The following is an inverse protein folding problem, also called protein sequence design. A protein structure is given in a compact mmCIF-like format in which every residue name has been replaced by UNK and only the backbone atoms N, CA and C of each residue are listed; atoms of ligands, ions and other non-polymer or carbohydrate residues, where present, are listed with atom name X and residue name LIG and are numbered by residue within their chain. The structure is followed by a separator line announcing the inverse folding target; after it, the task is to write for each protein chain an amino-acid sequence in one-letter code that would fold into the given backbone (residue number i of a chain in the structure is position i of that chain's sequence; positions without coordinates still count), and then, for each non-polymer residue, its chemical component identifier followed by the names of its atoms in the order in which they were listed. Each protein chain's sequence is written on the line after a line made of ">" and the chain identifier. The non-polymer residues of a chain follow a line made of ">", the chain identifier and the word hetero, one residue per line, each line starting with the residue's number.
data_IF_394451318078
#
_entry.id   IF_394451318078
#
_cell.length_a   1.000
_cell.length_b   1.000
_cell.length_c   1.000
_cell.angle_alpha   90.00
_cell.angle_beta   90.00
_cell.angle_gamma   90.00
#
_symmetry.space_group_name_H-M   'P 1'
#
loop_
_entity.id
_entity.type
_entity.pdbx_description
1 polymer ?
#
# COMPACT_ATOMS: atom_id res chain seq x y z
N UNK A 1 -5.62 -4.05 16.87
CA UNK A 1 -4.61 -3.18 17.27
C UNK A 1 -3.52 -2.86 16.35
N UNK A 2 -3.63 -1.53 16.60
CA UNK A 2 -2.34 -0.52 15.66
C UNK A 2 -1.38 -0.51 16.65
N UNK A 3 -0.06 -0.62 15.85
CA UNK A 3 1.31 -0.34 16.44
C UNK A 3 1.34 0.80 17.19
N UNK A 4 1.96 1.49 17.63
CA UNK A 4 2.42 3.05 18.20
C UNK A 4 3.86 3.19 17.03
N UNK A 5 3.39 4.45 17.12
CA UNK A 5 4.25 5.15 16.08
C UNK A 5 5.92 4.81 15.54
N UNK A 6 5.80 4.56 16.94
CA UNK A 6 7.50 4.27 16.61
C UNK A 6 7.77 2.91 16.64
N UNK A 7 6.93 1.58 16.02
CA UNK A 7 6.75 0.68 15.45
C UNK A 7 6.69 0.34 14.28
N UNK A 8 5.52 1.22 13.68
CA UNK A 8 5.17 1.26 12.41
C UNK A 8 6.30 1.75 11.64
N UNK A 9 6.58 0.86 10.61
CA UNK A 9 7.39 1.26 9.24
C UNK A 9 7.08 2.69 8.63
N UNK A 10 6.34 3.27 8.89
CA UNK A 10 6.16 5.23 8.52
C UNK A 10 7.04 5.79 9.36
N UNK A 11 6.49 5.45 10.83
CA UNK A 11 7.16 6.07 11.47
C UNK A 11 8.72 5.69 11.98
N UNK A 12 9.36 4.25 11.71
CA UNK A 12 10.73 4.26 11.65
C UNK A 12 11.41 5.08 10.81
N UNK A 13 10.66 4.83 9.66
CA UNK A 13 11.10 6.05 8.07
C UNK A 13 11.25 7.22 8.82
N UNK A 14 10.53 7.64 9.26
CA UNK A 14 10.74 9.12 9.81
C UNK A 14 11.83 9.17 10.94
N UNK A 15 11.96 8.27 11.69
CA UNK A 15 13.12 8.51 12.25
C UNK A 15 14.43 8.43 11.68
N UNK A 16 14.50 7.65 10.72
CA UNK A 16 15.51 7.62 9.85
C UNK A 16 15.84 8.70 8.95
N UNK A 17 14.98 9.55 8.47
CA UNK A 17 14.98 10.37 7.44
C UNK A 17 15.45 12.15 8.18
N UNK A 18 14.97 11.96 9.59
CA UNK A 18 15.03 12.87 10.75
C UNK A 18 14.41 13.96 10.33
N UNK A 19 14.80 15.71 10.39
CA UNK A 19 13.92 16.89 10.75
C UNK A 19 13.71 17.38 9.30
N UNK A 20 14.55 16.53 8.43
CA UNK A 20 14.85 17.58 6.61
C UNK A 20 12.85 16.60 6.18
N UNK A 21 12.65 15.63 6.29
CA UNK A 21 11.61 15.22 5.95
C UNK A 21 10.19 14.90 6.93
N UNK A 22 9.06 15.29 6.39
CA UNK A 22 8.14 14.91 7.40
C UNK A 22 7.31 13.48 6.85
N UNK A 23 7.19 12.66 7.47
CA UNK A 23 6.12 11.42 7.19
C UNK A 23 5.18 11.41 7.64
N UNK A 24 3.86 11.68 6.80
CA UNK A 24 2.17 11.87 6.74
C UNK A 24 2.26 10.64 7.09
N UNK A 25 1.59 10.12 7.82
CA UNK A 25 1.03 8.61 7.69
C UNK A 25 -0.50 8.34 7.64
N UNK A 26 -1.01 8.28 6.04
CA UNK A 26 -2.51 7.87 6.02
C UNK A 26 -2.94 6.37 5.88
N UNK A 27 -2.40 5.65 6.59
CA UNK A 27 -2.68 4.43 6.80
C UNK A 27 -3.78 4.27 6.93
N UNK A 28 -4.92 3.45 6.39
CA UNK A 28 -6.37 3.10 7.39
C UNK A 28 -6.48 1.86 6.88
N UNK A 29 -7.00 1.13 8.24
CA UNK A 29 -7.09 -0.21 8.12
C UNK A 29 -8.53 -0.67 7.56
N UNK A 30 -8.16 -1.49 6.59
CA UNK A 30 -9.35 -2.27 5.79
C UNK A 30 -9.22 -1.62 4.53
N UNK A 31 -8.48 -0.66 4.66
CA UNK A 31 -8.23 0.59 2.79
C UNK A 31 -8.08 -0.54 1.83
N UNK A 32 -9.13 -0.27 0.89
CA UNK A 32 -8.73 -1.18 -0.73
C UNK A 32 -8.21 0.23 -1.30
N UNK A 33 -8.14 -0.48 -2.69
CA UNK A 33 -7.59 0.85 -4.30
C UNK A 33 -8.87 1.51 -4.24
N UNK A 34 -9.58 1.12 -5.30
CA UNK A 34 -11.44 1.51 -5.71
C UNK A 34 -12.69 0.62 -5.09
N UNK A 35 -12.72 -0.54 -4.44
CA UNK A 35 -13.52 -1.31 -3.55
C UNK A 35 -14.14 -1.16 -3.10
N UNK A 36 -15.57 -0.47 -2.95
CA UNK A 36 -16.30 0.21 -1.86
C UNK A 36 -17.16 -0.64 -1.29
N UNK A 37 -16.67 -1.04 0.16
CA UNK A 37 -16.88 -1.69 1.36
C UNK A 37 -18.65 -1.13 1.27
N UNK A 38 -19.82 -2.09 1.35
CA UNK A 38 -21.00 -1.40 1.65
C UNK A 38 -21.30 -0.78 2.85
N UNK A 39 -20.80 -1.14 3.99
CA UNK A 39 -20.92 -1.05 5.26
C UNK A 39 -19.84 -0.16 5.58
N UNK A 40 -18.46 0.01 5.00
CA UNK A 40 -17.84 1.08 5.52
C UNK A 40 -16.73 1.69 4.01
N UNK A 41 -17.79 2.41 2.73
CA UNK A 41 -17.12 3.13 2.03
C UNK A 41 -16.49 4.01 2.01
N UNK A 42 -15.99 4.62 2.86
CA UNK A 42 -15.19 5.51 3.78
C UNK A 42 -13.44 5.08 2.90
N UNK A 43 -13.32 3.63 3.28
CA UNK A 43 -12.02 2.69 2.73
C UNK A 43 -11.74 2.57 1.74
N UNK A 44 -12.69 3.07 0.79
CA UNK A 44 -11.96 3.29 -0.87
C UNK A 44 -10.96 4.08 -1.05
N UNK A 45 -9.67 3.78 -1.11
CA UNK A 45 -9.09 4.74 -1.49
C UNK A 45 -9.21 5.83 -2.45
N UNK A 46 -9.73 5.93 -3.53
CA UNK A 46 -9.99 6.56 -4.71
C UNK A 46 -10.85 7.39 -4.16
N UNK A 47 -11.58 7.06 -3.04
CA UNK A 47 -13.10 8.56 -2.82
C UNK A 47 -11.80 9.43 -2.32
N UNK A 48 -10.90 8.71 -0.71
CA UNK A 48 -10.36 9.57 0.26
C UNK A 48 -9.17 10.41 -0.34
N UNK A 49 -8.44 9.59 -1.63
CA UNK A 49 -7.45 10.33 -2.17
C UNK A 49 -7.37 12.00 -2.56
N UNK A 50 -8.35 11.84 -3.42
CA UNK A 50 -7.77 13.44 -3.72
C UNK A 50 -8.14 14.75 -2.40
N UNK A 51 -9.04 14.64 -1.33
CA UNK A 51 -8.90 15.25 -0.18
C UNK A 51 -7.77 15.17 0.40
N UNK A 52 -7.33 13.90 0.81
CA UNK A 52 -5.88 13.74 1.28
C UNK A 52 -4.35 14.52 0.97
N UNK A 53 -4.63 14.51 -0.61
CA UNK A 53 -3.43 14.87 -1.30
C UNK A 53 -3.73 16.83 -1.46
N UNK A 54 -4.79 17.02 -1.12
CA UNK A 54 -4.95 18.71 -1.30
C UNK A 54 -4.52 19.60 -0.01
N UNK A 55 -5.11 18.25 1.46
CA UNK A 55 -4.81 18.95 2.55
C UNK A 55 -3.27 18.62 2.89
N UNK A 56 -2.32 17.78 2.42
CA UNK A 56 -1.14 17.79 2.35
C UNK A 56 -0.42 18.34 1.69
N UNK A 57 -0.46 18.91 0.66
CA UNK A 57 0.41 19.68 -0.67
C UNK A 57 0.77 20.34 0.26
N UNK A 58 2.24 21.22 -0.06
CA UNK A 58 3.02 20.57 -1.35
C UNK A 58 3.79 19.26 -1.06
N UNK A 59 3.77 17.87 -1.82
CA UNK A 59 3.78 17.11 -1.64
C UNK A 59 4.84 16.57 -2.00
N UNK A 60 6.19 16.14 -2.00
CA UNK A 60 7.31 15.70 -2.80
C UNK A 60 7.40 13.90 -3.21
N UNK A 61 6.78 13.33 -2.23
CA UNK A 61 7.12 11.78 -2.43
C UNK A 61 5.18 10.89 -2.35
N UNK A 62 5.05 10.54 -2.53
CA UNK A 62 4.04 9.06 -2.49
C UNK A 62 4.11 8.33 -2.42
N UNK A 63 4.64 7.22 -1.18
CA UNK A 63 4.51 5.57 -0.96
C UNK A 63 3.39 5.05 -0.56
N UNK A 64 2.50 4.88 -2.50
CA UNK A 64 1.55 3.78 -2.06
C UNK A 64 1.60 2.44 -1.72
N UNK A 65 1.11 1.38 -0.92
CA UNK A 65 1.01 0.00 -0.13
C UNK A 65 -0.69 -0.08 -0.44
N UNK A 66 -1.45 -0.72 -1.51
CA UNK A 66 -2.56 -1.22 -1.41
C UNK A 66 -2.87 -2.37 -2.10
N UNK A 67 -3.58 -3.46 -1.62
CA UNK A 67 -4.35 -4.32 -2.10
C UNK A 67 -4.29 -5.43 -1.69
N UNK A 68 -3.65 -5.30 -0.72
CA UNK A 68 -4.19 -6.64 0.22
C UNK A 68 -5.35 -6.76 0.61
N UNK A 69 -6.70 -5.73 1.29
CA UNK A 69 -7.51 -5.98 1.20
C UNK A 69 -8.82 -5.88 -0.25
N UNK A 70 -8.37 -5.47 -1.09
CA UNK A 70 -8.95 -6.10 -2.09
C UNK A 70 -9.27 -7.81 -2.26
N UNK A 71 -8.44 -8.10 -1.76
CA UNK A 71 -7.88 -9.53 -2.06
C UNK A 71 -9.14 -10.26 -1.70
N UNK A 72 -10.25 -9.90 -0.66
CA UNK A 72 -11.08 -10.31 0.00
C UNK A 72 -12.25 -10.61 -0.76
N UNK A 73 -12.63 -11.58 -0.17
CA UNK A 73 -13.66 -12.58 -1.10
C UNK A 73 -14.94 -11.75 -1.71
N UNK A 74 -15.39 -10.78 -0.15
CA UNK A 74 -16.41 -10.12 -0.52
C UNK A 74 -16.50 -9.06 -2.11
N UNK A 75 -14.96 -8.73 -2.19
CA UNK A 75 -14.97 -7.69 -3.44
C UNK A 75 -14.54 -8.71 -4.97
N UNK A 76 -14.63 -9.98 -5.13
CA UNK A 76 -14.37 -10.97 -5.81
C UNK A 76 -13.40 -10.61 -6.72
N UNK A 77 -12.62 -9.48 -6.84
CA UNK A 77 -11.62 -8.84 -7.32
C UNK A 77 -10.82 -9.90 -7.81
N UNK A 78 -10.20 -10.51 -9.15
CA UNK A 78 -8.91 -10.74 -9.70
C UNK A 78 -7.62 -9.71 -9.80
N UNK A 79 -6.28 -10.47 -9.41
CA UNK A 79 -4.92 -9.69 -9.52
C UNK A 79 -5.47 -8.54 -10.56
N UNK A 80 -5.72 -8.60 -11.19
CA UNK A 80 -5.84 -7.52 -12.79
C UNK A 80 -6.51 -6.37 -12.32
N UNK A 81 -8.20 -6.85 -11.79
CA UNK A 81 -8.96 -5.98 -11.17
C UNK A 81 -8.52 -5.05 -10.14
N UNK A 82 -7.76 -5.40 -9.42
CA UNK A 82 -6.84 -5.07 -8.34
C UNK A 82 -5.54 -3.98 -8.44
N UNK A 83 -4.95 -4.45 -9.55
CA UNK A 83 -3.83 -3.66 -10.15
C UNK A 83 -4.64 -2.60 -10.95
N UNK A 84 -5.75 -2.83 -11.80
CA UNK A 84 -6.32 -1.59 -12.64
C UNK A 84 -6.87 -0.56 -11.77
N UNK A 85 -7.24 -0.86 -10.11
CA UNK A 85 -7.52 0.47 -9.22
C UNK A 85 -6.48 0.90 -8.83
N UNK A 86 -5.12 0.29 -8.53
CA UNK A 86 -4.19 0.53 -7.94
C UNK A 86 -3.72 1.59 -8.86
N UNK A 87 -3.58 1.62 -10.32
CA UNK A 87 -3.19 1.81 -11.65
C UNK A 87 -4.06 3.30 -11.74
N UNK A 88 -5.45 3.54 -11.29
CA UNK A 88 -6.26 4.47 -11.05
C UNK A 88 -5.70 5.55 -10.03
N UNK A 89 -5.56 4.98 -9.32
CA UNK A 89 -4.58 5.96 -7.91
C UNK A 89 -3.22 6.33 -8.15
N UNK A 90 -2.75 5.92 -9.21
CA UNK A 90 -1.44 6.61 -10.11
C UNK A 90 -1.56 7.50 -10.47
N UNK A 91 -2.64 7.46 -11.53
CA UNK A 91 -3.37 8.44 -12.39
C UNK A 91 -3.72 9.98 -11.63
N UNK A 92 -4.52 9.38 -10.59
CA UNK A 92 -5.30 10.60 -9.56
C UNK A 92 -4.04 11.34 -8.97
N UNK A 93 -3.05 10.56 -8.19
CA UNK A 93 -1.75 10.97 -7.34
C UNK A 93 -1.26 12.02 -8.84
N UNK A 94 -0.70 11.81 -9.64
CA UNK A 94 0.18 12.46 -10.91
C UNK A 94 -0.42 13.57 -11.40
N UNK A 95 -2.05 13.41 -12.08
CA UNK A 95 -2.81 14.80 -12.19
C UNK A 95 -3.41 15.48 -11.58
N UNK A 96 -3.66 15.03 -10.30
CA UNK A 96 -4.24 16.03 -9.48
C UNK A 96 -2.72 16.86 -8.31
N UNK A 97 -2.05 15.93 -8.09
CA UNK A 97 -0.92 16.92 -7.41
C UNK A 97 -0.06 18.01 -8.47
N UNK A 98 -0.20 17.72 -10.04
CA UNK A 98 0.46 18.30 -11.23
C UNK A 98 -0.56 19.87 -11.29
N UNK A 99 -1.80 19.52 -10.99
CA UNK A 99 -3.11 20.27 -11.16
C UNK A 99 -2.48 21.54 -9.75
N UNK A 100 -2.49 20.75 -8.66
CA UNK A 100 -2.65 21.73 -7.88
C UNK A 100 -1.76 22.28 -6.83
N UNK A 101 -0.35 21.61 -7.41
CA UNK A 101 0.74 22.34 -6.78
C UNK A 101 1.69 22.57 -7.84
N UNK A 102 1.36 22.48 -9.00
CA UNK A 102 2.20 22.85 -10.60
C UNK A 102 3.33 21.57 -10.86
N UNK A 103 3.85 20.56 -9.60
CA UNK A 103 4.60 19.20 -9.75
C UNK A 103 3.84 17.93 -9.16
N UNK A 104 4.49 16.72 -9.96
CA UNK A 104 4.52 15.76 -9.58
C UNK A 104 5.44 15.26 -8.71
N UNK A 105 5.03 14.51 -7.76
CA UNK A 105 6.00 14.24 -6.59
C UNK A 105 6.37 12.81 -7.17
N UNK A 106 7.13 12.63 -6.75
CA UNK A 106 7.69 11.50 -6.63
C UNK A 106 6.89 10.15 -6.27
N UNK A 107 6.43 9.10 -7.14
CA UNK A 107 5.60 8.14 -6.66
C UNK A 107 6.34 6.90 -6.85
N UNK A 108 5.79 6.30 -5.18
CA UNK A 108 6.68 4.72 -5.02
C UNK A 108 5.19 3.89 -4.97
N UNK A 109 5.36 3.17 -6.06
CA UNK A 109 4.72 2.20 -6.44
C UNK A 109 4.73 0.59 -5.53
N UNK A 110 4.13 0.48 -4.24
CA UNK A 110 4.57 -0.88 -3.38
C UNK A 110 3.86 -1.82 -3.53
N UNK A 111 3.92 -3.46 -4.77
CA UNK A 111 3.00 -3.99 -4.16
C UNK A 111 3.35 -4.99 -2.83
N UNK A 112 2.07 -5.21 -1.87
CA UNK A 112 2.38 -5.37 -0.91
C UNK A 112 2.86 -6.61 -0.82
N UNK A 113 3.52 -7.47 0.55
CA UNK A 113 3.67 -8.76 1.07
C UNK A 113 2.79 -9.62 0.28
N UNK A 114 3.33 -10.95 0.25
CA UNK A 114 2.15 -11.67 -0.01
C UNK A 114 1.16 -12.02 1.27
N UNK A 115 -0.04 -12.61 0.93
CA UNK A 115 -0.43 -13.33 1.87
C UNK A 115 -0.25 -15.10 2.16
N UNK A 116 -0.27 -14.96 3.54
CA UNK A 116 0.11 -16.05 3.98
C UNK A 116 -0.24 -17.55 3.97
N UNK A 117 0.41 -18.47 3.77
CA UNK A 117 -0.52 -19.80 3.26
C UNK A 117 -1.51 -20.45 4.47
N UNK A 118 -0.95 -20.11 6.12
CA UNK A 118 -2.33 -20.26 6.31
C UNK A 118 -3.27 -19.14 6.64
N UNK A 119 -3.93 -18.55 5.93
CA UNK A 119 -5.04 -17.31 5.93
C UNK A 119 -6.35 -18.36 5.93
N UNK A 120 -6.34 -19.55 5.24
CA UNK A 120 -7.71 -19.86 5.47
C UNK A 120 -7.71 -20.31 6.99
N UNK A 121 -7.07 -20.60 7.83
CA UNK A 121 -7.21 -21.40 9.02
C UNK A 121 -6.54 -20.13 10.13
N UNK A 122 -6.77 -18.90 9.73
CA UNK A 122 -6.04 -17.42 10.57
C UNK A 122 -7.67 -16.88 10.80
N UNK A 123 -7.74 -16.06 12.13
CA UNK A 123 -8.86 -15.26 11.61
C UNK A 123 -9.66 -14.14 10.73
N UNK A 124 -8.61 -14.29 9.66
CA UNK A 124 -9.42 -13.57 8.77
C UNK A 124 -9.62 -14.13 7.79
N UNK A 125 -10.20 -16.25 7.98
CA UNK A 125 -10.50 -17.24 7.30
C UNK A 125 -11.81 -16.39 6.67
N UNK A 126 -12.83 -16.10 7.28
CA UNK A 126 -13.89 -15.57 6.50
C UNK A 126 -13.71 -14.43 5.59
N UNK A 127 -12.89 -13.90 5.56
CA UNK A 127 -12.46 -12.40 4.69
C UNK A 127 -11.73 -12.89 3.49
N UNK A 128 -10.89 -13.88 3.79
CA UNK A 128 -10.10 -14.28 2.37
C UNK A 128 -10.17 -15.72 2.38
N UNK A 129 -9.48 -16.10 1.44
CA UNK A 129 -9.88 -17.56 0.69
C UNK A 129 -7.90 -18.10 0.37
N UNK A 130 -7.46 -18.97 0.14
CA UNK A 130 -6.80 -19.58 -0.22
C UNK A 130 -6.22 -18.83 -1.76
N UNK A 131 -7.43 -18.62 -2.76
CA UNK A 131 -6.99 -18.15 -3.97
C UNK A 131 -6.55 -16.50 -4.04
N UNK A 132 -6.41 -16.18 -2.62
CA UNK A 132 -6.01 -14.78 -2.36
C UNK A 132 -4.43 -14.95 -1.69
N UNK A 133 -3.87 -16.28 -2.14
CA UNK A 133 -2.41 -16.59 -1.75
C UNK A 133 -2.21 -16.05 -3.15
N UNK A 134 -2.53 -17.03 -4.25
CA UNK A 134 -1.99 -17.11 -5.71
C UNK A 134 -2.66 -15.32 -6.38
N UNK A 135 -3.78 -14.82 -5.71
CA UNK A 135 -3.64 -13.68 -6.51
C UNK A 135 -2.58 -12.19 -5.98
N UNK A 136 -2.21 -12.57 -4.47
CA UNK A 136 -1.33 -11.48 -3.80
C UNK A 136 0.04 -11.80 -4.50
N UNK A 137 0.26 -13.19 -5.09
CA UNK A 137 1.76 -13.33 -5.60
C UNK A 137 1.81 -12.73 -6.84
N UNK A 138 0.56 -12.59 -7.73
CA UNK A 138 0.18 -11.91 -9.05
C UNK A 138 0.62 -10.42 -8.82
N UNK A 139 -0.12 -9.82 -7.88
CA UNK A 139 0.37 -8.30 -8.00
C UNK A 139 1.46 -7.73 -8.16
N UNK A 140 2.54 -8.70 -7.60
CA UNK A 140 4.35 -8.12 -8.16
C UNK A 140 4.15 -7.50 -8.99
N UNK A 141 4.07 -8.41 -10.39
CA UNK A 141 4.17 -8.33 -11.50
C UNK A 141 3.27 -7.37 -12.14
N UNK A 142 2.21 -7.55 -12.28
CA UNK A 142 1.43 -6.18 -12.41
C UNK A 142 1.41 -4.96 -12.42
N UNK A 143 2.04 -4.91 -10.49
CA UNK A 143 2.41 -3.33 -10.36
C UNK A 143 3.60 -3.11 -10.75
N UNK A 144 4.73 -3.78 -11.09
CA UNK A 144 5.83 -3.19 -12.08
C UNK A 144 5.83 -2.70 -13.20
N UNK A 145 4.35 -3.50 -14.07
CA UNK A 145 3.98 -3.00 -15.14
C UNK A 145 3.37 -1.75 -15.43
N UNK A 146 2.83 -1.51 -14.08
CA UNK A 146 2.13 -0.02 -13.84
C UNK A 146 3.40 0.71 -13.81
N UNK A 147 4.20 0.53 -12.48
CA UNK A 147 5.25 1.51 -12.27
C UNK A 147 6.10 1.64 -13.59
N UNK A 148 6.07 0.81 -14.70
CA UNK A 148 6.97 1.09 -15.17
C UNK A 148 6.42 1.98 -16.58
N UNK A 149 4.95 1.90 -16.78
CA UNK A 149 4.27 2.33 -17.88
C UNK A 149 3.90 4.58 -17.34
N UNK A 150 4.35 4.64 -15.34
CA UNK A 150 3.68 5.51 -15.58
C UNK A 150 4.92 6.42 -15.07
N UNK A 151 6.00 6.03 -15.03
CA UNK A 151 7.44 6.59 -14.19
C UNK A 151 7.41 6.85 -12.94
N UNK A 152 6.75 5.65 -12.50
CA UNK A 152 6.94 5.27 -10.53
C UNK A 152 7.94 4.47 -10.71
N UNK A 153 8.65 4.73 -9.32
CA UNK A 153 9.46 3.34 -8.65
C UNK A 153 8.46 2.60 -8.07
N UNK A 154 9.17 1.14 -8.66
CA UNK A 154 8.45 -0.42 -8.40
C UNK A 154 9.18 -0.42 -7.24
N UNK A 155 8.75 -0.77 -6.01
CA UNK A 155 8.79 -1.72 -4.68
C UNK A 155 7.71 -2.71 -4.75
N UNK A 156 9.06 -3.92 -4.20
CA UNK A 156 8.22 -5.43 -4.16
C UNK A 156 8.33 -5.80 -3.20
N UNK A 157 7.55 -5.51 -1.61
CA UNK A 157 7.52 -5.47 -0.56
C UNK A 157 7.89 -7.13 -0.24
N UNK A 158 7.04 -7.85 -0.90
CA UNK A 158 7.29 -9.38 -0.74
C UNK A 158 8.74 -9.60 -0.72
N UNK A 159 9.81 -8.87 -1.30
CA UNK A 159 10.95 -9.38 -1.26
C UNK A 159 11.95 -9.12 -0.31
N UNK A 160 11.29 -8.55 0.73
CA UNK A 160 11.83 -7.96 1.95
C UNK A 160 11.10 -8.10 3.08
N UNK A 161 9.60 -8.41 3.18
CA UNK A 161 9.05 -8.81 4.16
C UNK A 161 8.21 -9.97 3.62
N UNK A 162 7.68 -10.93 5.18
CA UNK A 162 6.98 -11.97 4.99
C UNK A 162 5.41 -11.43 5.82
N UNK A 163 4.16 -11.51 5.03
CA UNK A 163 2.95 -11.74 6.19
C UNK A 163 3.49 -12.37 7.50
N UNK A 164 3.08 -12.12 8.70
CA UNK A 164 3.07 -12.36 9.82
C UNK A 164 2.31 -13.89 10.14
N UNK A 165 3.43 -15.04 10.59
CA UNK A 165 2.76 -16.25 11.09
C UNK A 165 1.58 -16.18 11.98
N UNK A 166 1.30 -15.26 12.61
CA UNK A 166 -0.01 -15.43 13.02
C UNK A 166 -1.23 -15.07 12.89
N UNK A 167 -1.04 -14.43 11.64
CA UNK A 167 -2.45 -13.87 11.10
C UNK A 167 -2.70 -14.09 9.50
N UNK A 168 -1.12 -14.33 9.21
CA UNK A 168 -0.83 -14.44 7.53
C UNK A 168 -1.43 -13.51 6.70
N UNK A 169 -1.33 -12.05 7.34
CA UNK A 169 -1.62 -10.68 7.04
C UNK A 169 -1.26 -9.59 7.47
N UNK A 170 -0.46 -9.43 8.31
CA UNK A 170 -0.28 -8.63 8.82
C UNK A 170 0.84 -8.64 9.14
N UNK A 171 1.97 -7.52 9.19
CA UNK A 171 3.10 -7.54 9.52
C UNK A 171 3.96 -7.37 10.68
N UNK A 172 4.50 -8.07 11.34
CA UNK A 172 5.20 -8.14 12.77
C UNK A 172 6.15 -6.87 12.98
N UNK A 173 6.52 -6.41 14.42
CA UNK A 173 7.51 -5.19 14.18
C UNK A 173 8.62 -5.37 13.45
N UNK A 174 9.26 -6.10 13.70
CA UNK A 174 10.54 -6.61 12.91
C UNK A 174 10.53 -6.68 11.29
N UNK A 175 9.11 -6.94 10.83
CA UNK A 175 8.89 -6.70 9.24
C UNK A 175 8.28 -5.16 8.92
N UNK A 176 7.75 -4.36 9.93
CA UNK A 176 7.92 -2.88 10.24
C UNK A 176 9.26 -1.95 9.74
N UNK A 177 10.00 -2.66 11.01
CA UNK A 177 10.95 -2.02 10.79
C UNK A 177 12.44 -2.24 9.21
N UNK A 178 12.20 -3.68 8.90
CA UNK A 178 12.98 -3.97 7.81
C UNK A 178 12.32 -3.64 6.44
N UNK A 179 11.27 -3.35 6.56
CA UNK A 179 10.59 -2.52 5.42
C UNK A 179 10.89 -1.13 5.39
N UNK A 180 11.10 -0.40 6.75
CA UNK A 180 11.40 1.03 6.70
C UNK A 180 12.99 1.47 6.46
N UNK A 181 13.97 0.27 6.62
CA UNK A 181 15.43 0.02 6.14
C UNK A 181 15.10 0.37 4.74
N UNK A 182 14.31 -0.84 3.95
CA UNK A 182 14.47 -0.89 2.58
C UNK A 182 13.98 -0.01 2.12
N UNK A 183 12.87 0.71 2.39
CA UNK A 183 12.49 1.95 1.84
C UNK A 183 13.55 3.08 1.46
N UNK A 184 14.27 3.32 3.23
CA UNK A 184 15.62 4.13 2.87
C UNK A 184 16.50 4.24 2.40
N UNK A 185 17.11 2.59 2.16
CA UNK A 185 18.12 2.17 1.15
C UNK A 185 17.69 2.50 -0.15
N UNK A 186 16.78 1.80 -0.80
CA UNK A 186 16.71 1.92 -2.41
C UNK A 186 15.49 3.38 -2.42
N UNK A 187 15.23 4.03 -1.87
CA UNK A 187 14.77 5.22 -2.26
C UNK A 187 15.21 6.13 -2.07
N UNK A 188 15.76 6.84 -3.24
CA UNK A 188 16.86 8.20 -2.75
C UNK A 188 15.42 9.49 -2.65
N UNK A 189 15.25 9.84 -1.80
CA UNK A 189 15.01 10.95 -0.83
C UNK A 189 15.90 12.35 -1.53
#
# INVERSE_FOLDING_TARGET
>A
LRYPKGVRWTGVLQKMLGEEYEVIEEGCNGRTTVFEDAKEPWKAGLGYLRPCLNTHKPIDFVIMMLGSNDLKRMFHASAQEIADGAEELVKVIKEFTKEKQGYIPKVVLVSPPEIGKDIANSEFARSFDEDAIIRSRELSVLYERIAKKYGCIFFDAAKVVESSRVDSLHLMPEAHKKLAEAFYDRISF
#
